data_IF_427421523351
#
_entry.id   IF_427421523351
#
_cell.length_a   1.000
_cell.length_b   1.000
_cell.length_c   1.000
_cell.angle_alpha   90.00
_cell.angle_beta   90.00
_cell.angle_gamma   90.00
#
_symmetry.space_group_name_H-M   'P 1'
#
loop_
_entity.id
_entity.type
_entity.pdbx_description
1 polymer ?
#
# COMPACT_ATOMS: atom_id res chain seq x y z
N UNK A 1 -10.95 -20.74 -12.56
CA UNK A 1 -9.60 -20.22 -11.35
C UNK A 1 -9.91 -21.24 -10.55
N UNK A 2 -8.35 -21.21 -9.74
CA UNK A 2 -7.90 -22.29 -8.84
C UNK A 2 -6.76 -21.28 -7.76
N UNK A 3 -6.57 -22.03 -6.75
CA UNK A 3 -5.39 -21.75 -6.05
C UNK A 3 -4.41 -23.19 -6.32
N UNK A 4 -3.45 -23.01 -6.29
CA UNK A 4 -2.27 -23.57 -6.05
C UNK A 4 -0.90 -23.64 -5.35
N UNK A 5 -0.88 -24.29 -4.83
CA UNK A 5 0.86 -24.17 -3.61
C UNK A 5 1.73 -24.69 -4.36
N UNK A 6 2.66 -24.00 -4.80
CA UNK A 6 4.01 -24.65 -5.46
C UNK A 6 5.23 -25.07 -4.05
N UNK A 7 5.41 -26.41 -3.59
CA UNK A 7 6.73 -26.51 -2.86
C UNK A 7 7.90 -25.97 -4.09
N UNK A 8 8.97 -25.30 -3.52
CA UNK A 8 9.77 -24.49 -4.29
C UNK A 8 10.68 -26.07 -3.58
N UNK A 9 11.86 -25.96 -4.15
CA UNK A 9 12.67 -27.27 -4.55
C UNK A 9 13.88 -26.27 -3.60
N UNK A 10 14.93 -27.60 -3.12
CA UNK A 10 15.35 -27.06 -1.63
C UNK A 10 17.03 -26.93 -2.98
N UNK A 11 17.63 -26.00 -2.50
CA UNK A 11 18.89 -25.59 -2.49
C UNK A 11 20.14 -26.21 -2.02
N UNK A 12 20.91 -27.12 -2.31
CA UNK A 12 22.09 -27.44 -1.88
C UNK A 12 23.40 -27.51 -2.76
N UNK A 13 24.64 -27.73 -2.36
CA UNK A 13 25.75 -27.88 -3.42
C UNK A 13 26.59 -26.45 -3.68
N UNK A 14 27.63 -26.64 -4.42
CA UNK A 14 28.88 -25.95 -4.40
C UNK A 14 28.29 -24.43 -4.70
N UNK A 15 27.28 -24.19 -5.28
CA UNK A 15 26.41 -22.44 -5.77
C UNK A 15 24.75 -22.41 -5.11
N UNK A 16 24.65 -23.11 -4.29
CA UNK A 16 23.23 -22.84 -3.77
C UNK A 16 22.11 -23.24 -5.06
N UNK A 17 22.83 -24.28 -5.65
CA UNK A 17 21.68 -24.29 -6.79
C UNK A 17 20.53 -25.48 -6.67
N UNK A 18 19.38 -25.13 -7.37
CA UNK A 18 18.55 -25.78 -6.60
C UNK A 18 18.33 -26.97 -7.16
N UNK A 19 18.01 -28.29 -6.07
CA UNK A 19 18.89 -29.66 -6.23
C UNK A 19 20.12 -29.68 -6.73
N UNK A 20 20.71 -29.30 -6.38
CA UNK A 20 22.44 -29.54 -6.59
C UNK A 20 22.41 -28.96 -8.50
N UNK A 21 21.95 -28.50 -9.33
CA UNK A 21 21.99 -27.67 -10.43
C UNK A 21 21.62 -28.98 -11.25
N UNK A 22 20.20 -29.73 -11.38
CA UNK A 22 19.64 -30.28 -11.96
C UNK A 22 19.18 -29.55 -12.90
N UNK A 23 19.25 -30.37 -14.67
CA UNK A 23 18.46 -29.60 -15.76
C UNK A 23 17.16 -29.37 -15.09
N UNK A 24 16.42 -30.11 -14.65
CA UNK A 24 15.37 -30.48 -14.63
C UNK A 24 15.00 -30.48 -13.34
N UNK A 25 13.50 -30.21 -12.67
CA UNK A 25 13.45 -29.99 -11.07
C UNK A 25 11.84 -29.98 -11.11
N UNK A 26 11.43 -31.79 -10.28
CA UNK A 26 9.96 -31.87 -10.50
C UNK A 26 9.71 -31.46 -9.06
N UNK A 27 9.06 -29.99 -9.23
CA UNK A 27 8.02 -29.30 -8.23
C UNK A 27 6.86 -29.80 -7.58
N UNK A 28 6.44 -30.04 -6.74
CA UNK A 28 5.16 -30.36 -6.26
C UNK A 28 4.24 -29.66 -5.93
N UNK A 29 2.69 -29.50 -6.60
CA UNK A 29 2.19 -28.79 -6.60
C UNK A 29 0.62 -29.17 -6.21
N UNK A 30 0.15 -28.59 -4.91
CA UNK A 30 -0.87 -28.79 -3.80
C UNK A 30 -2.19 -27.95 -4.66
N UNK A 31 -2.93 -28.47 -5.41
CA UNK A 31 -4.44 -27.75 -5.76
C UNK A 31 -5.34 -27.64 -4.61
N UNK A 32 -5.61 -26.29 -4.03
CA UNK A 32 -6.48 -26.03 -2.68
C UNK A 32 -7.77 -25.61 -3.02
N UNK A 33 -9.34 -25.82 -2.45
CA UNK A 33 -10.09 -25.67 -2.74
C UNK A 33 -10.96 -25.87 -4.52
N UNK A 34 -10.03 -27.06 -5.56
CA UNK A 34 -10.47 -26.92 -6.38
C UNK A 34 -12.11 -27.63 -7.01
N UNK A 35 -12.53 -28.37 -5.66
CA UNK A 35 -13.48 -28.82 -5.65
C UNK A 35 -14.40 -27.73 -5.88
N UNK A 36 -14.00 -26.64 -4.55
CA UNK A 36 -14.83 -25.85 -4.29
C UNK A 36 -15.56 -25.01 -5.60
N UNK A 37 -13.86 -24.62 -6.33
CA UNK A 37 -13.97 -23.52 -7.59
C UNK A 37 -14.33 -24.76 -8.78
N UNK A 38 -14.72 -25.65 -8.66
CA UNK A 38 -15.53 -26.39 -10.04
C UNK A 38 -17.04 -26.58 -9.12
N UNK A 39 -17.09 -27.04 -8.72
CA UNK A 39 -18.45 -26.89 -8.32
C UNK A 39 -19.65 -25.18 -8.08
N UNK A 40 -18.88 -23.70 -7.67
CA UNK A 40 -19.21 -22.83 -7.19
C UNK A 40 -18.76 -22.03 -8.14
N UNK A 41 -18.81 -21.84 -9.97
CA UNK A 41 -17.79 -21.15 -11.08
C UNK A 41 -18.42 -19.73 -10.93
N UNK A 42 -19.65 -19.42 -10.33
CA UNK A 42 -19.38 -18.01 -10.00
C UNK A 42 -18.76 -17.11 -9.05
N UNK A 43 -17.98 -17.63 -8.13
CA UNK A 43 -17.51 -17.20 -7.14
C UNK A 43 -15.47 -17.69 -7.44
N UNK A 44 -15.10 -15.98 -7.68
CA UNK A 44 -13.64 -16.09 -7.74
C UNK A 44 -12.69 -15.58 -6.47
N UNK A 45 -11.70 -15.97 -6.61
CA UNK A 45 -10.56 -15.19 -5.71
C UNK A 45 -10.21 -13.92 -5.60
N UNK A 46 -10.62 -13.01 -4.93
CA UNK A 46 -10.40 -11.60 -4.50
C UNK A 46 -8.57 -11.61 -4.29
N UNK A 47 -8.35 -11.90 -2.78
CA UNK A 47 -6.98 -12.48 -1.97
C UNK A 47 -6.81 -13.99 -1.56
N UNK A 48 -5.44 -13.97 -1.77
CA UNK A 48 -5.15 -15.58 -1.04
C UNK A 48 -3.60 -14.34 0.21
N UNK A 49 -3.35 -15.22 1.06
CA UNK A 49 -2.28 -14.79 2.21
C UNK A 49 -2.41 -15.89 2.80
N UNK A 50 -0.82 -16.40 3.06
CA UNK A 50 -0.43 -17.13 4.33
C UNK A 50 -0.91 -16.41 5.60
N UNK A 51 -1.39 -17.86 6.92
CA UNK A 51 -1.62 -17.21 7.93
C UNK A 51 -0.23 -17.29 8.37
N UNK A 52 0.23 -16.46 9.71
CA UNK A 52 1.08 -15.87 10.42
C UNK A 52 1.77 -16.37 11.03
N UNK A 53 2.23 -18.02 10.91
CA UNK A 53 2.57 -18.98 11.90
C UNK A 53 4.03 -19.44 11.15
N UNK A 54 5.23 -19.67 12.13
CA UNK A 54 6.23 -19.97 11.87
C UNK A 54 6.25 -21.51 12.17
N UNK A 55 5.31 -22.06 13.12
CA UNK A 55 6.08 -22.60 13.98
C UNK A 55 4.83 -24.27 13.67
N UNK A 56 3.84 -23.97 13.22
CA UNK A 56 2.70 -24.93 13.16
C UNK A 56 2.35 -25.03 11.87
N UNK A 57 1.49 -26.06 10.87
CA UNK A 57 1.26 -26.15 10.45
C UNK A 57 0.88 -24.77 9.26
N UNK A 58 0.90 -24.85 8.07
CA UNK A 58 0.91 -23.35 7.11
C UNK A 58 -0.89 -24.03 7.03
N UNK A 59 -1.89 -22.42 6.85
CA UNK A 59 -2.65 -22.28 6.79
C UNK A 59 -2.89 -21.23 5.43
N UNK A 60 -3.59 -21.16 4.80
CA UNK A 60 -3.83 -20.32 3.20
C UNK A 60 -5.38 -20.09 3.67
N UNK A 61 -5.08 -18.22 3.89
CA UNK A 61 -6.50 -17.71 3.95
C UNK A 61 -6.95 -17.39 2.42
N UNK A 62 -8.13 -17.54 1.99
CA UNK A 62 -8.77 -17.25 0.99
C UNK A 62 -9.88 -16.17 0.89
N UNK A 63 -9.79 -14.97 0.51
CA UNK A 63 -10.92 -13.92 0.38
C UNK A 63 -11.63 -14.26 -0.83
N UNK A 64 -12.39 -14.27 -1.03
CA UNK A 64 -13.76 -14.72 -2.55
C UNK A 64 -14.43 -13.90 -2.62
N UNK A 65 -15.11 -13.72 -3.58
CA UNK A 65 -16.00 -12.75 -3.90
C UNK A 65 -17.94 -13.49 -3.39
N UNK A 66 -17.98 -14.20 -2.76
CA UNK A 66 -19.07 -14.42 -2.01
C UNK A 66 -18.73 -14.03 -0.68
N UNK A 67 -17.95 -13.18 -0.67
CA UNK A 67 -17.86 -12.19 0.96
C UNK A 67 -17.76 -13.33 2.04
N UNK A 68 -16.58 -14.08 1.90
CA UNK A 68 -15.71 -14.80 3.17
C UNK A 68 -14.54 -15.25 2.74
N UNK A 69 -14.08 -15.47 4.07
CA UNK A 69 -12.73 -15.82 4.34
C UNK A 69 -12.62 -17.36 4.20
N UNK A 70 -11.84 -18.28 3.90
CA UNK A 70 -11.94 -19.27 4.27
C UNK A 70 -10.09 -19.87 4.25
N UNK A 71 -10.11 -20.44 5.60
CA UNK A 71 -8.47 -21.25 6.34
C UNK A 71 -8.70 -22.27 5.48
N UNK A 72 -7.57 -22.84 4.86
CA UNK A 72 -7.45 -24.34 4.19
C UNK A 72 -5.63 -24.67 4.41
N UNK A 73 -5.96 -26.00 5.58
CA UNK A 73 -4.65 -26.18 5.61
C UNK A 73 -3.91 -27.43 4.33
N UNK A 74 -3.17 -27.49 4.14
CA UNK A 74 -2.27 -27.98 2.98
C UNK A 74 -2.33 -29.59 3.71
N UNK A 75 -3.13 -29.92 4.39
CA UNK A 75 -2.80 -31.38 4.75
C UNK A 75 -4.68 -32.02 4.06
N UNK A 76 -5.31 -31.37 4.30
CA UNK A 76 -6.68 -31.47 3.62
C UNK A 76 -7.02 -30.36 2.66
N UNK A 77 -6.67 -29.95 1.65
CA UNK A 77 -6.47 -28.81 0.85
C UNK A 77 -8.00 -28.55 0.34
N UNK A 78 -8.63 -29.38 -0.02
CA UNK A 78 -10.22 -29.63 -0.35
C UNK A 78 -11.34 -29.18 0.62
N UNK A 79 -11.07 -28.99 1.71
CA UNK A 79 -11.98 -28.91 2.67
C UNK A 79 -11.27 -27.37 3.81
N UNK A 80 -12.62 -26.22 3.60
CA UNK A 80 -11.98 -25.10 4.62
C UNK A 80 -12.08 -25.93 5.74
N UNK A 81 -11.09 -25.65 7.19
CA UNK A 81 -10.89 -25.87 8.23
C UNK A 81 -11.71 -24.81 9.12
N UNK A 82 -11.53 -23.73 8.63
CA UNK A 82 -12.75 -22.28 8.94
C UNK A 82 -12.66 -21.56 7.68
N UNK A 83 -14.24 -21.50 8.22
CA UNK A 83 -15.13 -20.22 7.11
C UNK A 83 -15.49 -19.34 8.27
N UNK A 84 -15.19 -17.39 7.51
CA UNK A 84 -15.30 -16.40 8.32
C UNK A 84 -16.76 -16.02 7.06
N UNK A 85 -17.80 -15.72 7.40
CA UNK A 85 -18.96 -14.90 6.99
C UNK A 85 -18.53 -13.70 7.01
N UNK A 86 -18.61 -12.63 6.11
CA UNK A 86 -18.65 -11.46 6.11
C UNK A 86 -19.80 -10.53 5.90
N UNK A 87 -20.53 -10.99 5.42
CA UNK A 87 -22.04 -10.66 5.27
C UNK A 87 -23.02 -10.10 6.66
N UNK A 88 -22.85 -8.91 6.83
CA UNK A 88 -23.76 -8.89 8.53
C UNK A 88 -25.02 -9.65 8.62
N UNK A 89 -24.95 -10.59 9.50
CA UNK A 89 -26.86 -11.03 9.51
C UNK A 89 -27.55 -9.79 10.56
N UNK A 90 -28.10 -9.08 10.62
CA UNK A 90 -28.65 -8.42 11.46
C UNK A 90 -29.70 -9.56 12.60
N UNK A 91 -29.43 -9.78 13.77
CA UNK A 91 -29.63 -10.73 14.52
C UNK A 91 -31.53 -10.06 14.73
N UNK A 92 -32.41 -10.50 14.30
CA UNK A 92 -34.14 -10.66 14.85
C UNK A 92 -34.54 -9.13 14.51
N UNK A 93 -34.92 -8.83 13.66
CA UNK A 93 -35.99 -8.48 13.06
C UNK A 93 -36.00 -7.53 12.02
N UNK A 94 -35.66 -8.60 10.75
CA UNK A 94 -36.56 -8.22 9.69
C UNK A 94 -36.10 -8.93 7.84
N UNK A 95 -37.08 -9.92 7.78
CA UNK A 95 -37.02 -10.13 6.14
C UNK A 95 -36.57 -9.26 5.00
N UNK A 96 -35.26 -9.54 4.28
CA UNK A 96 -34.42 -9.31 3.45
C UNK A 96 -33.65 -9.46 3.35
N UNK A 97 -32.47 -10.42 3.63
CA UNK A 97 -31.14 -10.22 3.20
C UNK A 97 -30.79 -9.34 1.80
N UNK A 98 -29.89 -8.02 1.71
CA UNK A 98 -29.75 -7.99 0.47
C UNK A 98 -29.14 -8.70 -0.81
N UNK A 99 -29.81 -9.07 -1.56
CA UNK A 99 -29.60 -9.99 -2.34
C UNK A 99 -27.58 -9.17 -2.77
N UNK A 100 -26.83 -10.02 -2.99
CA UNK A 100 -25.31 -9.56 -3.05
C UNK A 100 -25.51 -8.48 -4.26
N UNK A 101 -26.07 -8.44 -5.22
CA UNK A 101 -25.61 -7.23 -6.60
C UNK A 101 -26.28 -5.74 -5.45
N UNK A 102 -26.82 -6.02 -4.38
CA UNK A 102 -26.95 -4.56 -3.79
C UNK A 102 -25.72 -4.76 -2.61
N UNK A 103 -25.61 -5.52 -2.13
CA UNK A 103 -24.36 -5.21 -1.34
C UNK A 103 -23.21 -4.73 -1.81
N UNK A 104 -22.87 -5.13 -2.98
CA UNK A 104 -21.83 -4.83 -4.23
C UNK A 104 -21.97 -3.09 -4.29
N UNK A 105 -23.07 -2.79 -4.86
CA UNK A 105 -23.50 -1.30 -5.52
C UNK A 105 -23.61 -0.64 -4.15
N UNK A 106 -23.40 -0.57 -3.03
CA UNK A 106 -23.22 0.20 -1.67
C UNK A 106 -21.95 -0.42 -0.99
N UNK A 107 -20.66 -1.05 -1.57
CA UNK A 107 -19.77 -1.41 -1.54
C UNK A 107 -19.27 -1.89 -0.35
N UNK A 108 -20.66 -3.23 0.67
CA UNK A 108 -20.32 -3.44 1.45
C UNK A 108 -19.71 -5.01 1.08
N UNK A 109 -18.84 -4.89 0.49
CA UNK A 109 -18.17 -6.03 0.26
C UNK A 109 -16.64 -5.97 0.48
N UNK A 110 -16.12 -6.97 1.10
CA UNK A 110 -14.87 -6.89 1.92
C UNK A 110 -13.90 -6.82 0.38
N UNK A 111 -13.13 -6.17 0.81
CA UNK A 111 -12.10 -5.92 -1.01
C UNK A 111 -10.48 -6.75 -0.63
N UNK A 112 -10.49 -6.58 0.34
CA UNK A 112 -8.86 -7.00 1.18
C UNK A 112 -8.79 -7.43 2.96
N UNK A 113 -7.89 -7.89 2.75
CA UNK A 113 -7.55 -8.05 4.81
C UNK A 113 -5.74 -8.30 4.56
N UNK A 114 -5.89 -8.13 6.06
CA UNK A 114 -4.39 -8.27 6.56
C UNK A 114 -4.20 -8.80 7.92
N UNK A 115 -3.76 -9.17 8.39
CA UNK A 115 -3.13 -9.41 9.48
C UNK A 115 -1.88 -8.69 10.46
N UNK A 116 -2.26 -8.75 11.44
CA UNK A 116 -1.37 -7.54 12.62
C UNK A 116 -0.56 -8.18 13.51
N UNK A 117 0.29 -7.61 13.84
CA UNK A 117 1.47 -8.45 14.87
C UNK A 117 0.32 -9.89 16.06
N UNK A 118 1.18 -10.50 16.51
CA UNK A 118 0.71 -11.14 17.67
C UNK A 118 0.75 -10.23 18.98
N UNK A 119 -0.86 -9.99 19.27
CA UNK A 119 -1.22 -9.71 20.88
C UNK A 119 -1.10 -10.77 21.54
N UNK A 120 -0.45 -10.84 23.01
CA UNK A 120 -0.60 -10.89 24.14
C UNK A 120 -1.97 -10.46 24.56
N UNK A 121 -3.31 -10.94 24.53
CA UNK A 121 -4.33 -10.84 24.74
C UNK A 121 -4.55 -10.15 26.78
N UNK A 122 -4.24 -8.89 27.15
CA UNK A 122 -4.41 -8.37 28.04
C UNK A 122 -4.33 -6.69 28.02
N UNK A 123 -6.09 -6.43 28.09
CA UNK A 123 -6.19 -6.87 29.91
C UNK A 123 -7.45 -6.88 29.66
N UNK A 124 -8.07 -7.81 30.65
CA UNK A 124 -9.28 -7.63 31.13
C UNK A 124 -10.60 -9.21 30.81
N UNK A 125 -9.64 -10.05 29.61
CA UNK A 125 -10.52 -11.27 29.60
C UNK A 125 -10.55 -12.67 29.12
N UNK A 126 -8.84 -12.84 29.95
CA UNK A 126 -8.96 -14.65 30.12
C UNK A 126 -8.32 -14.85 31.03
N UNK A 127 -8.59 -14.25 32.70
CA UNK A 127 -8.76 -14.67 33.65
C UNK A 127 -9.65 -16.28 33.85
N UNK A 128 -10.41 -16.36 32.73
CA UNK A 128 -10.99 -17.80 32.52
C UNK A 128 -11.29 -18.45 31.31
N UNK A 129 -10.48 -19.74 31.45
CA UNK A 129 -10.38 -20.79 30.19
C UNK A 129 -9.29 -20.51 29.02
N UNK A 130 -8.18 -19.79 28.70
CA UNK A 130 -7.61 -20.40 27.31
C UNK A 130 -5.71 -19.83 28.04
N UNK A 131 -5.51 -20.79 28.00
CA UNK A 131 -3.69 -21.16 27.55
C UNK A 131 -3.00 -19.98 27.16
N UNK A 132 -1.59 -19.07 27.37
CA UNK A 132 -1.32 -18.35 26.50
C UNK A 132 -0.56 -18.91 25.37
N UNK A 133 -1.79 -18.18 23.64
CA UNK A 133 -1.58 -18.79 22.92
C UNK A 133 -1.71 -17.50 21.85
N UNK A 134 -1.06 -17.01 21.03
CA UNK A 134 -0.96 -16.24 20.43
C UNK A 134 -2.05 -15.95 19.33
N UNK A 135 -2.56 -14.93 19.92
CA UNK A 135 -3.62 -14.25 18.77
C UNK A 135 -3.13 -13.32 17.47
N UNK A 136 -3.71 -13.49 16.91
CA UNK A 136 -3.36 -12.13 15.82
C UNK A 136 -4.42 -11.83 15.15
N UNK A 137 -4.67 -10.14 15.06
CA UNK A 137 -5.53 -9.34 14.53
C UNK A 137 -5.67 -9.62 12.98
N UNK A 138 -7.11 -10.05 12.58
CA UNK A 138 -7.40 -10.05 11.29
C UNK A 138 -8.07 -8.66 10.75
N UNK A 139 -7.45 -7.82 9.92
CA UNK A 139 -8.32 -6.44 9.65
C UNK A 139 -8.99 -6.70 8.28
N UNK A 140 -10.30 -6.52 8.24
CA UNK A 140 -10.84 -6.64 6.69
C UNK A 140 -11.63 -5.64 6.51
N UNK A 141 -10.94 -5.12 5.23
CA UNK A 141 -11.47 -3.33 4.76
C UNK A 141 -12.38 -4.32 3.78
N UNK A 142 -13.58 -3.30 3.89
CA UNK A 142 -14.73 -2.59 2.39
C UNK A 142 -14.18 -1.93 1.94
N UNK A 143 -15.19 -1.66 0.35
CA UNK A 143 -15.19 -1.15 -0.46
C UNK A 143 -15.12 0.39 -0.55
N UNK A 144 -16.28 0.33 0.51
CA UNK A 144 -16.77 1.58 1.15
C UNK A 144 -16.04 2.14 2.07
N UNK A 145 -14.75 1.73 2.33
CA UNK A 145 -13.83 2.23 3.80
C UNK A 145 -14.08 1.86 4.97
N UNK A 146 -14.88 0.95 5.36
CA UNK A 146 -14.88 0.24 6.23
C UNK A 146 -14.40 -0.61 7.00
N UNK A 147 -13.46 -0.72 7.89
CA UNK A 147 -12.57 -1.60 7.95
C UNK A 147 -13.79 -2.52 9.32
N UNK A 148 -13.00 -3.72 9.88
CA UNK A 148 -13.72 -4.69 10.60
C UNK A 148 -12.47 -5.98 10.96
N UNK A 149 -12.67 -5.89 12.53
CA UNK A 149 -11.26 -6.81 12.70
C UNK A 149 -12.11 -8.35 13.53
N UNK A 150 -11.63 -9.62 13.41
CA UNK A 150 -11.47 -10.78 13.64
C UNK A 150 -10.43 -11.18 14.46
N UNK A 151 -10.23 -11.78 15.53
CA UNK A 151 -9.08 -12.52 16.33
C UNK A 151 -8.76 -13.64 15.74
N UNK A 152 -7.71 -14.01 15.16
CA UNK A 152 -7.94 -15.32 14.72
C UNK A 152 -6.93 -16.18 15.89
N UNK A 153 -6.56 -17.50 16.44
CA UNK A 153 -5.30 -18.39 16.88
C UNK A 153 -5.51 -19.01 16.22
N UNK A 154 -4.13 -20.12 16.49
CA UNK A 154 -3.95 -21.26 16.16
C UNK A 154 -3.92 -22.10 17.39
N UNK A 155 -4.66 -23.22 17.23
CA UNK A 155 -4.48 -24.39 18.11
C UNK A 155 -5.00 -25.48 18.19
N UNK A 156 -4.06 -26.29 17.60
CA UNK A 156 -4.92 -27.36 16.41
C UNK A 156 -5.63 -27.27 15.73
N UNK A 157 -5.91 -26.04 15.08
CA UNK A 157 -6.42 -25.41 13.84
C UNK A 157 -6.64 -24.06 14.74
N UNK A 158 -7.53 -23.71 13.40
CA UNK A 158 -7.63 -22.02 13.10
C UNK A 158 -8.76 -22.25 13.93
N UNK A 159 -8.75 -21.17 14.72
CA UNK A 159 -9.93 -20.29 15.73
C UNK A 159 -10.54 -19.18 14.96
N UNK A 160 -11.44 -18.65 15.36
CA UNK A 160 -11.98 -17.18 14.87
C UNK A 160 -12.87 -16.66 15.68
N UNK A 161 -12.38 -15.42 16.58
CA UNK A 161 -13.43 -14.41 17.53
C UNK A 161 -14.53 -14.22 16.18
N UNK A 162 -16.12 -13.74 16.69
CA UNK A 162 -17.03 -12.66 15.79
C UNK A 162 -16.35 -11.78 15.36
N UNK A 163 -17.12 -11.19 14.50
CA UNK A 163 -16.10 -10.46 13.31
C UNK A 163 -17.15 -8.87 14.26
N UNK A 164 -16.11 -7.84 14.18
CA UNK A 164 -16.19 -6.17 15.15
C UNK A 164 -15.82 -5.45 14.22
N UNK A 165 -16.89 -4.43 14.45
CA UNK A 165 -16.79 -2.95 13.52
C UNK A 165 -18.09 -2.79 13.19
N UNK A 166 -18.26 -1.91 12.27
CA UNK A 166 -16.81 -1.06 11.66
C UNK A 166 -16.34 -0.33 13.00
N UNK A 167 -14.81 -0.21 12.38
CA UNK A 167 -14.20 0.40 14.06
C UNK A 167 -14.45 1.72 13.12
N UNK A 168 -14.78 2.47 14.83
CA UNK A 168 -14.58 4.13 14.17
C UNK A 168 -12.94 4.68 13.93
N UNK A 169 -12.79 5.26 12.84
CA UNK A 169 -12.15 6.02 12.34
C UNK A 169 -12.13 8.03 12.55
N UNK A 170 -10.72 8.48 13.07
CA UNK A 170 -11.10 9.81 13.40
C UNK A 170 -9.97 10.48 12.83
N UNK A 171 -10.14 11.27 12.26
CA UNK A 171 -11.56 12.69 12.76
C UNK A 171 -12.50 11.92 12.24
N UNK A 172 -13.67 12.12 12.90
CA UNK A 172 -14.84 11.26 12.15
C UNK A 172 -15.63 12.70 10.78
N UNK A 173 -15.90 11.71 9.72
CA UNK A 173 -16.71 12.60 9.04
C UNK A 173 -16.91 12.16 7.71
N UNK A 174 -18.48 12.08 7.19
CA UNK A 174 -18.77 11.16 6.03
C UNK A 174 -18.43 11.14 4.74
N UNK A 175 -17.54 12.01 4.71
CA UNK A 175 -17.13 12.10 3.36
C UNK A 175 -14.98 11.98 3.41
N UNK A 176 -14.67 11.86 4.76
CA UNK A 176 -12.93 11.70 4.83
C UNK A 176 -12.30 10.81 3.83
N UNK A 177 -13.09 9.70 3.81
CA UNK A 177 -12.37 8.22 4.07
C UNK A 177 -12.39 8.02 2.24
N UNK A 178 -13.67 8.39 1.74
CA UNK A 178 -13.48 7.74 0.16
C UNK A 178 -14.43 6.45 0.17
N UNK A 179 -15.30 6.07 -0.76
CA UNK A 179 -15.83 5.12 -1.10
C UNK A 179 -15.36 4.01 -2.27
N UNK A 180 -13.90 4.02 -2.55
CA UNK A 180 -13.11 3.76 -3.39
C UNK A 180 -11.85 2.55 -2.81
N UNK A 181 -12.25 2.24 -1.76
CA UNK A 181 -10.75 1.96 -0.91
C UNK A 181 -10.82 0.48 -1.33
N UNK A 182 -9.44 -0.22 -1.85
CA UNK A 182 -9.23 -1.51 -2.62
C UNK A 182 -8.05 -1.74 -1.85
N UNK A 183 -7.32 -1.38 -0.93
CA UNK A 183 -6.10 -2.40 -0.08
C UNK A 183 -5.98 -2.00 1.30
N UNK A 184 -5.69 -2.62 2.19
CA UNK A 184 -5.12 -2.72 3.68
C UNK A 184 -3.78 -3.07 3.76
N UNK A 185 -2.90 -2.72 4.41
CA UNK A 185 -1.34 -3.48 5.44
C UNK A 185 -1.60 -3.07 6.12
N UNK A 186 -1.31 -3.60 7.11
CA UNK A 186 -0.65 -3.77 8.42
C UNK A 186 0.70 -3.79 8.95
N UNK A 187 1.45 -2.87 9.04
CA UNK A 187 2.63 -2.73 10.10
C UNK A 187 3.15 -3.01 10.66
N UNK A 188 3.85 -3.81 11.37
CA UNK A 188 4.18 -5.05 12.50
C UNK A 188 4.92 -3.97 13.54
N UNK A 189 4.59 -2.97 13.50
CA UNK A 189 4.70 -1.67 14.37
C UNK A 189 3.59 -1.97 15.93
N UNK A 190 4.58 -1.32 17.37
CA UNK A 190 3.59 -0.89 18.66
C UNK A 190 3.70 0.65 18.36
N UNK A 191 2.22 0.85 18.38
CA UNK A 191 1.09 0.09 18.38
C UNK A 191 0.58 0.34 16.75
N UNK A 192 0.11 -0.72 16.67
CA UNK A 192 -0.50 -1.39 14.60
C UNK A 192 -0.73 -0.19 14.18
N UNK A 193 -0.27 0.17 12.89
CA UNK A 193 -0.17 1.08 12.00
C UNK A 193 -1.02 0.44 10.97
N UNK A 194 -2.38 0.73 10.93
CA UNK A 194 -2.78 0.30 9.33
C UNK A 194 -2.46 0.86 8.22
N UNK A 195 -2.34 1.07 7.05
CA UNK A 195 -2.33 1.09 5.50
C UNK A 195 -3.59 1.46 4.90
N UNK A 196 -4.43 1.70 4.41
CA UNK A 196 -6.10 2.32 3.79
C UNK A 196 -5.05 2.71 2.39
N UNK A 197 -5.39 2.39 1.51
CA UNK A 197 -5.27 2.50 -0.34
C UNK A 197 -6.90 2.58 -0.57
N UNK A 198 -6.89 4.02 -1.53
CA UNK A 198 -8.15 3.88 -2.50
C UNK A 198 -7.39 3.60 -3.89
N UNK A 199 -8.66 3.85 -4.87
CA UNK A 199 -8.62 3.21 -6.18
C UNK A 199 -7.64 4.89 -6.97
N UNK A 200 -8.23 5.95 -6.50
CA UNK A 200 -7.68 7.26 -6.44
C UNK A 200 -6.72 7.48 -6.09
N UNK A 201 -5.49 6.99 -5.56
CA UNK A 201 -4.48 7.24 -5.38
C UNK A 201 -3.92 7.38 -3.32
N UNK A 202 -4.87 7.71 -2.90
CA UNK A 202 -5.10 8.40 -1.46
C UNK A 202 -4.71 7.19 -0.58
N UNK A 203 -3.72 7.45 0.13
CA UNK A 203 -3.03 6.59 1.41
C UNK A 203 -3.97 6.92 2.79
N UNK A 204 -4.34 6.35 3.67
CA UNK A 204 -4.31 6.83 4.96
C UNK A 204 -3.52 5.91 5.81
N UNK A 205 -3.17 6.77 6.73
CA UNK A 205 -2.12 6.04 7.48
C UNK A 205 -2.57 5.69 9.37
N UNK A 206 -3.28 4.78 9.56
CA UNK A 206 -3.66 4.95 10.53
C UNK A 206 -3.50 4.34 12.23
N UNK A 207 -3.36 4.83 12.88
CA UNK A 207 -3.13 4.71 14.21
C UNK A 207 -4.13 3.68 14.69
N UNK A 208 -3.77 1.78 15.35
CA UNK A 208 -4.68 1.35 16.00
C UNK A 208 -4.55 1.88 17.00
N UNK A 209 -5.22 2.64 18.05
CA UNK A 209 -5.54 2.42 19.52
C UNK A 209 -6.97 2.02 19.90
N UNK A 210 -6.75 1.35 21.44
CA UNK A 210 -7.92 0.95 22.56
C UNK A 210 -9.16 2.23 22.67
N UNK A 211 -10.19 2.04 22.36
CA UNK A 211 -10.89 2.94 22.92
C UNK A 211 -10.96 2.92 24.30
N UNK A 212 -10.97 4.21 25.10
CA UNK A 212 -10.82 5.02 26.30
C UNK A 212 -12.52 4.15 26.74
N UNK A 213 -12.72 3.17 27.94
CA UNK A 213 -13.79 2.96 28.71
C UNK A 213 -14.57 4.17 29.02
N UNK A 214 -15.47 4.99 28.26
CA UNK A 214 -16.51 5.82 28.85
C UNK A 214 -17.20 5.27 30.25
N UNK A 215 -16.48 5.70 31.28
CA UNK A 215 -16.63 5.43 32.48
C UNK A 215 -18.06 6.00 33.38
N UNK A 216 -19.25 6.48 32.09
CA UNK A 216 -20.68 6.75 32.32
C UNK A 216 -21.24 6.41 31.67
N UNK A 217 -21.62 4.95 31.28
CA UNK A 217 -23.22 4.08 30.77
C UNK A 217 -23.81 3.16 31.35
N UNK A 218 -24.10 3.51 32.58
CA UNK A 218 -25.08 2.38 33.40
C UNK A 218 -26.49 2.32 32.28
N UNK A 219 -25.54 0.77 31.50
CA UNK A 219 -27.07 0.31 30.71
C UNK A 219 -26.96 -1.23 29.99
N UNK A 220 -27.11 -2.38 31.22
CA UNK A 220 -27.55 -3.27 30.61
C UNK A 220 -27.11 -4.08 29.29
N UNK A 221 -26.09 -4.45 28.94
CA UNK A 221 -25.96 -5.80 27.96
C UNK A 221 -24.79 -6.60 28.14
N UNK A 222 -24.17 -7.38 28.89
CA UNK A 222 -23.61 -8.84 28.96
C UNK A 222 -22.30 -8.82 27.34
N UNK A 223 -21.96 -7.99 26.97
CA UNK A 223 -20.42 -8.20 26.33
C UNK A 223 -19.67 -6.86 25.72
N UNK A 224 -19.71 -6.16 25.97
CA UNK A 224 -18.44 -4.84 25.60
C UNK A 224 -17.33 -4.63 25.50
N UNK A 225 -16.70 -5.66 24.77
CA UNK A 225 -15.26 -5.80 24.27
C UNK A 225 -15.08 -4.33 24.07
N UNK A 226 -13.55 -3.97 24.35
CA UNK A 226 -13.42 -2.66 24.07
C UNK A 226 -12.98 -2.82 22.47
N UNK A 227 -13.60 -1.94 21.67
CA UNK A 227 -13.59 -2.39 20.00
C UNK A 227 -12.20 -0.90 19.82
N UNK A 228 -11.46 -1.20 19.37
CA UNK A 228 -10.12 -0.66 18.84
C UNK A 228 -10.97 0.20 17.79
N UNK A 229 -9.82 1.56 17.47
CA UNK A 229 -10.57 2.89 16.96
C UNK A 229 -9.20 3.09 16.07
N UNK A 230 -9.61 3.23 14.58
CA UNK A 230 -8.54 4.29 13.92
C UNK A 230 -7.98 5.60 13.64
N UNK A 231 -7.29 5.94 14.09
CA UNK A 231 -6.34 7.38 14.35
C UNK A 231 -5.96 7.79 13.18
N UNK A 232 -6.19 8.23 11.67
CA UNK A 232 -6.03 8.42 11.01
C UNK A 232 -4.85 9.65 11.10
N UNK A 233 -3.33 9.30 11.37
CA UNK A 233 -2.38 10.21 11.41
C UNK A 233 -2.01 11.04 10.46
N UNK A 234 -1.92 10.61 9.40
CA UNK A 234 -1.68 11.60 7.53
C UNK A 234 -2.12 10.59 6.65
N UNK A 235 -2.61 11.46 5.54
CA UNK A 235 -3.48 11.40 4.46
C UNK A 235 -2.28 11.82 2.86
N UNK A 236 -2.31 10.79 2.39
CA UNK A 236 -1.42 11.13 1.64
C UNK A 236 -1.78 10.35 -0.04
N UNK A 237 -2.17 11.83 -1.23
CA UNK A 237 -1.98 11.13 -2.81
C UNK A 237 -1.00 10.71 -3.33
N UNK A 238 -0.64 9.80 -3.87
CA UNK A 238 0.30 9.39 -4.90
C UNK A 238 -0.16 10.46 -6.46
N UNK A 239 1.19 10.93 -6.81
CA UNK A 239 1.41 11.48 -8.09
C UNK A 239 1.08 10.11 -9.24
N UNK A 240 0.27 9.65 -9.44
CA UNK A 240 0.18 8.75 -10.42
C UNK A 240 0.52 8.82 -11.85
N UNK A 241 0.22 10.45 -12.94
CA UNK A 241 0.69 10.48 -13.64
C UNK A 241 0.83 11.83 -13.87
N UNK A 242 1.50 12.23 -14.31
CA UNK A 242 1.97 13.96 -14.83
C UNK A 242 0.89 14.77 -15.23
N UNK A 243 0.38 15.74 -14.38
CA UNK A 243 -0.51 16.69 -15.21
C UNK A 243 -0.17 17.65 -16.18
N UNK A 244 -0.27 17.42 -17.51
CA UNK A 244 0.14 18.79 -18.32
C UNK A 244 -0.78 19.56 -17.67
N UNK A 245 -0.20 21.06 -18.14
CA UNK A 245 -1.06 22.18 -18.67
C UNK A 245 -0.93 22.56 -19.36
N UNK A 246 -2.38 21.91 -19.52
CA UNK A 246 -3.37 22.88 -20.79
C UNK A 246 -3.58 24.36 -20.54
N UNK A 247 -3.29 24.79 -21.41
CA UNK A 247 -3.64 26.52 -21.37
C UNK A 247 -5.24 26.35 -20.91
N UNK A 248 -4.79 27.22 -19.84
CA UNK A 248 -5.78 28.18 -19.09
C UNK A 248 -7.50 28.48 -19.40
N UNK A 249 -7.99 27.95 -20.48
CA UNK A 249 -9.28 27.41 -21.19
C UNK A 249 -9.82 26.51 -21.19
N UNK A 250 -8.89 25.37 -21.07
CA UNK A 250 -9.33 24.08 -20.88
C UNK A 250 -9.72 23.39 -19.65
N UNK A 251 -10.74 22.92 -19.02
CA UNK A 251 -11.10 22.53 -17.29
C UNK A 251 -10.19 21.03 -17.87
N UNK A 252 -9.27 20.61 -16.81
CA UNK A 252 -8.78 19.28 -16.78
C UNK A 252 -9.46 18.26 -17.34
N UNK A 253 -10.07 17.79 -18.34
CA UNK A 253 -10.34 16.48 -18.51
C UNK A 253 -10.00 15.37 -17.18
N UNK A 254 -11.35 15.41 -16.11
CA UNK A 254 -10.51 14.42 -15.05
C UNK A 254 -11.03 13.26 -15.70
N UNK A 255 -9.95 12.89 -16.43
CA UNK A 255 -9.93 11.09 -16.32
C UNK A 255 -10.01 10.86 -15.21
N UNK A 256 -10.87 9.80 -14.71
CA UNK A 256 -11.06 9.17 -13.38
C UNK A 256 -10.46 7.93 -13.76
N UNK A 257 -9.19 8.29 -13.66
CA UNK A 257 -8.42 7.26 -13.86
C UNK A 257 -8.00 6.80 -12.03
N UNK A 258 -8.93 5.20 -12.13
CA UNK A 258 -8.75 4.42 -11.21
C UNK A 258 -8.02 3.61 -11.17
N UNK A 259 -6.88 3.33 -10.45
CA UNK A 259 -5.97 1.85 -10.37
C UNK A 259 -6.04 1.51 -8.92
N UNK A 260 -6.31 0.35 -9.31
CA UNK A 260 -5.78 -0.46 -7.85
C UNK A 260 -4.61 -0.74 -7.46
N UNK A 261 -4.41 0.05 -5.97
CA UNK A 261 -2.98 -0.10 -5.72
C UNK A 261 -2.58 -1.45 -4.74
N UNK A 262 -1.74 -1.76 -5.02
CA UNK A 262 -1.54 -2.78 -4.25
C UNK A 262 -0.10 -2.72 -3.02
N UNK A 263 -0.10 -3.06 -1.89
CA UNK A 263 0.82 -2.22 -0.87
C UNK A 263 1.26 -3.54 -0.70
N UNK A 264 2.84 -3.56 -0.66
CA UNK A 264 3.87 -4.45 0.01
C UNK A 264 4.78 -3.68 0.77
N UNK A 265 4.77 -4.90 2.20
CA UNK A 265 5.90 -4.66 3.41
C UNK A 265 7.48 -4.72 2.52
N UNK A 266 8.01 -3.63 3.03
CA UNK A 266 9.58 -3.67 2.98
C UNK A 266 10.13 -4.84 4.32
N UNK A 267 10.72 -5.67 4.10
CA UNK A 267 11.48 -6.59 4.80
C UNK A 267 12.60 -6.17 5.17
N UNK A 268 12.57 -4.97 4.98
CA UNK A 268 14.59 -4.17 5.02
C UNK A 268 14.29 -3.17 6.34
N UNK A 269 12.88 -2.88 6.03
CA UNK A 269 12.80 -1.41 6.87
C UNK A 269 11.38 -1.55 7.24
N UNK A 270 10.94 -1.74 8.30
CA UNK A 270 9.57 -1.86 8.78
C UNK A 270 8.51 -0.54 9.07
N UNK A 271 9.69 0.77 8.90
CA UNK A 271 9.26 1.85 8.76
C UNK A 271 8.64 2.51 7.06
N UNK A 272 8.93 1.33 6.35
CA UNK A 272 8.78 1.64 5.02
C UNK A 272 7.50 0.03 4.28
N UNK A 273 7.35 0.93 3.19
CA UNK A 273 6.09 0.13 2.61
C UNK A 273 6.25 0.61 1.23
N UNK A 274 6.08 -0.21 0.34
CA UNK A 274 5.66 -0.06 -1.54
C UNK A 274 4.47 0.01 -1.90
N UNK A 275 4.14 0.58 -3.16
CA UNK A 275 2.75 0.76 -3.46
C UNK A 275 2.88 0.39 -5.23
N UNK A 276 2.15 -0.56 -5.68
CA UNK A 276 2.36 -1.09 -7.16
C UNK A 276 1.19 -0.74 -7.74
N UNK A 277 0.89 -0.34 -8.88
CA UNK A 277 0.00 0.32 -9.43
C UNK A 277 0.08 0.79 -10.70
N UNK A 278 -0.94 0.31 -11.47
CA UNK A 278 -1.17 0.62 -13.11
C UNK A 278 -0.33 1.55 -13.77
N UNK A 279 0.14 2.97 -13.06
CA UNK A 279 1.19 4.11 -13.81
C UNK A 279 2.18 3.75 -12.78
N UNK A 280 2.84 3.09 -11.87
CA UNK A 280 4.25 2.54 -11.51
C UNK A 280 4.34 2.14 -10.34
N UNK A 281 5.01 2.21 -9.42
CA UNK A 281 5.74 1.86 -8.16
C UNK A 281 6.05 3.08 -7.27
N UNK A 282 5.89 3.47 -6.18
CA UNK A 282 6.00 4.25 -5.29
C UNK A 282 6.70 4.01 -4.25
N UNK A 283 7.48 4.47 -3.40
CA UNK A 283 7.60 3.56 -2.16
C UNK A 283 7.78 5.02 -0.96
N UNK A 284 6.79 4.43 0.43
CA UNK A 284 6.59 5.62 1.27
C UNK A 284 7.19 5.11 2.33
N UNK A 285 7.82 5.79 2.95
CA UNK A 285 8.46 5.83 4.25
C UNK A 285 8.37 6.81 5.55
N UNK A 286 7.35 6.28 6.56
CA UNK A 286 7.00 6.47 7.88
C UNK A 286 7.58 7.14 8.79
N UNK A 287 8.28 7.88 7.84
CA UNK A 287 9.34 8.78 9.66
C UNK A 287 8.97 8.74 10.79
N UNK A 288 7.88 9.27 10.99
CA UNK A 288 6.91 9.87 12.39
C UNK A 288 7.22 8.09 13.05
N UNK A 289 7.28 7.25 12.69
CA UNK A 289 6.97 6.00 13.49
C UNK A 289 7.88 6.13 14.43
N UNK A 290 9.07 6.42 14.20
CA UNK A 290 10.44 5.96 15.15
C UNK A 290 10.30 6.88 16.15
N UNK A 291 9.71 8.49 15.88
CA UNK A 291 9.20 9.22 16.84
C UNK A 291 7.92 9.27 17.87
N UNK A 292 6.97 8.40 17.04
CA UNK A 292 5.99 7.97 18.17
C UNK A 292 6.60 6.86 18.97
N UNK A 293 7.45 5.84 18.55
CA UNK A 293 7.48 4.76 19.45
C UNK A 293 8.52 5.40 20.10
N UNK A 294 9.06 6.50 20.48
CA UNK A 294 10.21 7.20 21.05
C UNK A 294 9.10 7.70 22.19
N UNK A 295 8.01 8.34 21.60
CA UNK A 295 7.32 9.31 22.70
C UNK A 295 6.20 7.97 23.53
N UNK A 296 6.22 6.89 22.67
CA UNK A 296 5.27 5.63 23.57
C UNK A 296 6.51 5.34 24.78
N UNK A 297 7.49 5.26 24.59
CA UNK A 297 8.49 5.04 25.73
C UNK A 297 9.02 5.65 26.39
N UNK A 298 8.73 6.86 26.28
CA UNK A 298 9.06 8.05 26.76
C UNK A 298 8.39 8.90 27.93
N UNK A 299 8.68 8.88 29.20
CA UNK A 299 7.61 9.10 30.87
C UNK A 299 6.80 10.04 30.72
N UNK A 300 5.41 10.36 31.08
CA UNK A 300 4.55 11.02 31.08
C UNK A 300 5.06 12.48 31.04
N UNK A 301 5.86 12.71 31.88
CA UNK A 301 6.72 14.43 31.79
C UNK A 301 7.20 14.83 30.65
N UNK A 302 7.45 13.96 29.67
CA UNK A 302 8.32 14.63 28.54
C UNK A 302 7.58 15.31 27.72
N UNK A 303 7.25 16.25 27.65
CA UNK A 303 6.26 17.60 26.86
C UNK A 303 7.62 17.59 25.44
N UNK A 304 8.81 17.15 25.51
CA UNK A 304 9.53 17.71 24.41
C UNK A 304 9.31 16.90 23.41
N UNK A 305 9.25 14.90 24.21
CA UNK A 305 8.80 13.98 23.15
C UNK A 305 7.53 14.94 22.45
N UNK A 306 6.37 14.83 23.20
CA UNK A 306 5.18 15.52 22.40
C UNK A 306 5.43 16.63 21.69
N UNK A 307 6.52 17.24 21.60
CA UNK A 307 6.53 18.65 20.82
C UNK A 307 7.35 18.22 19.65
N UNK A 308 8.27 17.06 19.64
CA UNK A 308 9.27 16.65 18.75
C UNK A 308 7.83 15.79 17.78
N UNK A 309 7.27 14.89 18.15
CA UNK A 309 6.00 14.31 17.51
C UNK A 309 4.95 15.24 16.59
N UNK A 310 4.95 15.96 17.58
CA UNK A 310 3.54 16.80 16.51
C UNK A 310 4.41 18.34 15.85
N UNK A 311 6.06 18.13 15.57
CA UNK A 311 6.25 18.76 15.26
C UNK A 311 6.52 18.17 13.19
N UNK A 312 5.80 18.24 12.28
CA UNK A 312 4.93 17.95 11.02
C UNK A 312 6.21 17.82 10.51
N UNK A 313 6.59 16.23 10.61
CA UNK A 313 7.08 15.68 9.85
C UNK A 313 6.44 14.60 8.46
N UNK A 314 6.01 14.82 7.58
CA UNK A 314 5.30 13.70 6.86
C UNK A 314 5.69 12.73 6.58
N UNK A 315 5.09 11.68 6.09
CA UNK A 315 5.93 10.27 5.09
C UNK A 315 6.60 11.20 4.22
N UNK A 316 7.56 10.70 3.59
CA UNK A 316 8.31 10.81 2.38
C UNK A 316 7.86 9.47 1.09
N UNK A 317 7.53 9.87 0.42
CA UNK A 317 7.11 9.29 -0.98
C UNK A 317 8.36 9.40 -1.96
N UNK A 318 8.52 8.21 -2.40
CA UNK A 318 9.37 8.20 -3.32
C UNK A 318 8.65 7.34 -5.01
N UNK A 319 8.35 8.32 -5.61
CA UNK A 319 8.17 7.74 -6.96
C UNK A 319 9.33 6.97 -7.73
N UNK A 320 9.40 5.21 -7.70
CA UNK A 320 10.70 4.86 -7.85
C UNK A 320 10.55 4.55 -9.45
N UNK A 321 9.43 4.06 -10.05
CA UNK A 321 8.83 3.82 -11.65
C UNK A 321 7.95 4.15 -11.86
N UNK A 322 7.69 4.93 -13.07
CA UNK A 322 7.06 5.45 -13.81
C UNK A 322 6.61 4.84 -15.05
N UNK A 323 5.35 3.80 -15.23
CA UNK A 323 5.29 3.25 -16.22
C UNK A 323 3.93 4.07 -17.14
N UNK A 324 3.37 4.66 -16.49
CA UNK A 324 2.56 5.64 -17.70
C UNK A 324 2.74 7.38 -16.87
N UNK A 325 3.92 7.67 -18.00
CA UNK A 325 4.29 9.24 -17.63
C UNK A 325 2.61 10.22 -17.90
N UNK A 326 1.99 10.00 -18.98
CA UNK A 326 0.86 11.09 -19.62
C UNK A 326 -0.57 10.22 -19.22
N UNK A 327 -1.32 10.85 -19.09
CA UNK A 327 -2.85 10.07 -18.92
C UNK A 327 -3.19 9.29 -20.27
N UNK A 328 -2.57 10.05 -21.58
CA UNK A 328 -2.47 9.34 -22.91
C UNK A 328 -1.46 8.20 -23.30
N UNK A 329 -0.50 8.07 -22.51
CA UNK A 329 0.43 6.93 -22.77
C UNK A 329 -0.27 5.86 -22.05
N UNK A 330 -0.08 4.62 -23.18
CA UNK A 330 -0.16 3.25 -23.03
C UNK A 330 0.48 2.63 -21.50
N UNK A 331 -0.04 2.35 -20.78
CA UNK A 331 0.21 2.36 -19.64
C UNK A 331 1.27 0.56 -19.15
N UNK A 332 2.70 0.25 -19.00
CA UNK A 332 3.48 -1.04 -18.43
C UNK A 332 3.03 -1.50 -17.00
N UNK A 333 1.56 -1.85 -16.51
CA UNK A 333 1.48 -2.13 -15.24
C UNK A 333 2.61 -3.34 -14.88
N UNK A 334 2.13 -2.83 -13.12
CA UNK A 334 3.70 -4.08 -12.65
C UNK A 334 2.74 -5.10 -12.43
N UNK A 335 3.27 -6.67 -12.97
CA UNK A 335 2.99 -8.19 -12.61
C UNK A 335 3.76 -8.49 -11.34
N UNK A 336 4.95 -8.24 -11.06
CA UNK A 336 5.76 -8.77 -10.48
C UNK A 336 6.27 -7.60 -9.86
N UNK A 337 6.60 -7.87 -8.26
CA UNK A 337 7.24 -7.03 -7.58
C UNK A 337 7.94 -8.05 -6.73
N UNK A 338 9.21 -7.07 -5.69
CA UNK A 338 9.93 -8.08 -5.15
C UNK A 338 11.40 -6.66 -4.89
N UNK A 339 11.18 -6.40 -3.19
CA UNK A 339 12.58 -5.89 -2.54
C UNK A 339 13.30 -7.31 -2.15
N UNK A 340 14.92 -6.50 -2.35
CA UNK A 340 15.80 -7.82 -1.84
C UNK A 340 16.89 -7.22 -1.56
N UNK A 341 17.43 -7.41 -0.56
CA UNK A 341 19.13 -7.05 -0.38
C UNK A 341 20.00 -8.07 -0.01
N UNK A 342 20.89 -8.12 -0.80
CA UNK A 342 21.94 -8.76 -1.53
C UNK A 342 23.76 -7.94 -1.00
N UNK A 343 24.39 -8.76 -0.96
CA UNK A 343 25.41 -8.38 -0.88
C UNK A 343 26.13 -7.69 -1.86
N UNK A 344 26.15 -8.30 -2.77
CA UNK A 344 26.01 -7.31 -4.34
C UNK A 344 25.39 -6.51 -4.72
N UNK A 345 24.02 -6.12 -4.46
CA UNK A 345 23.31 -5.78 -5.12
C UNK A 345 23.00 -4.41 -4.20
N UNK A 346 23.08 -4.61 -3.04
CA UNK A 346 22.36 -3.76 -1.74
C UNK A 346 20.84 -4.40 -1.42
N UNK A 347 20.64 -3.10 -1.49
CA UNK A 347 18.83 -2.83 -0.99
C UNK A 347 18.41 -2.74 -2.95
N UNK A 348 17.67 -3.84 -3.46
CA UNK A 348 17.21 -3.71 -4.83
C UNK A 348 15.75 -3.74 -4.86
N UNK A 349 15.22 -3.31 -6.04
CA UNK A 349 13.86 -3.29 -6.47
C UNK A 349 14.28 -4.10 -7.81
N UNK A 350 13.11 -5.23 -7.35
CA UNK A 350 12.99 -5.68 -8.78
C UNK A 350 11.52 -5.65 -9.03
N UNK A 351 11.13 -5.58 -10.55
CA UNK A 351 10.01 -5.40 -10.70
C UNK A 351 9.63 -5.94 -11.99
N UNK A 352 8.36 -6.77 -12.87
CA UNK A 352 8.25 -7.23 -13.88
C UNK A 352 7.36 -6.77 -14.40
N UNK A 353 6.98 -6.16 -15.58
CA UNK A 353 5.87 -5.28 -16.37
C UNK A 353 5.14 -6.32 -16.73
N UNK A 354 4.11 -5.50 -17.38
CA UNK A 354 2.98 -6.56 -18.40
C UNK A 354 3.34 -6.75 -19.60
N UNK A 355 4.40 -6.10 -20.00
CA UNK A 355 5.55 -6.13 -21.18
C UNK A 355 6.55 -7.16 -20.76
N UNK A 356 6.98 -7.99 -20.18
CA UNK A 356 7.62 -8.78 -19.44
C UNK A 356 9.51 -7.88 -19.56
N UNK A 357 9.20 -6.73 -19.51
CA UNK A 357 10.34 -6.06 -19.10
C UNK A 357 10.83 -6.53 -17.62
N UNK A 358 11.66 -7.05 -17.26
CA UNK A 358 12.58 -6.82 -15.95
C UNK A 358 13.31 -5.87 -15.40
N UNK A 359 12.92 -5.32 -14.23
CA UNK A 359 13.72 -3.75 -14.05
C UNK A 359 14.63 -3.73 -12.28
N UNK A 360 15.32 -3.48 -12.58
CA UNK A 360 16.46 -3.35 -10.92
C UNK A 360 17.10 -2.08 -10.96
N UNK A 361 16.25 -1.90 -9.74
CA UNK A 361 16.58 -0.36 -9.11
C UNK A 361 17.07 -0.54 -7.58
N UNK A 362 18.15 -0.11 -7.74
CA UNK A 362 18.44 0.20 -5.99
C UNK A 362 17.79 1.01 -5.31
N UNK A 363 17.21 0.81 -4.06
CA UNK A 363 16.52 1.78 -3.37
C UNK A 363 17.23 2.57 -2.75
N UNK A 364 16.94 3.83 -3.25
CA UNK A 364 17.65 4.93 -1.82
C UNK A 364 17.72 5.03 -1.13
N UNK A 365 18.60 5.22 -0.04
CA UNK A 365 19.31 5.00 1.54
C UNK A 365 18.29 6.51 2.08
N UNK A 366 17.09 6.96 1.60
CA UNK A 366 16.52 8.36 2.20
C UNK A 366 16.17 7.95 3.67
N UNK A 367 15.39 6.62 3.78
CA UNK A 367 15.14 5.82 4.78
C UNK A 367 15.44 5.14 5.27
N UNK A 368 16.73 4.73 5.65
CA UNK A 368 17.15 3.55 6.02
C UNK A 368 18.26 4.48 7.30
N UNK A 369 18.11 3.83 8.82
CA UNK A 369 19.21 3.90 9.74
C UNK A 369 20.35 3.91 9.20
N UNK A 370 21.58 4.84 9.25
CA UNK A 370 22.96 3.95 9.77
C UNK A 370 23.46 2.73 9.69
N UNK A 371 23.42 2.47 8.71
CA UNK A 371 24.58 1.13 9.30
C UNK A 371 25.29 1.19 10.22
N UNK A 372 24.76 0.28 11.12
CA UNK A 372 25.75 0.16 12.64
C UNK A 372 27.26 0.22 12.11
N UNK A 373 27.82 0.79 13.23
CA UNK A 373 29.32 0.99 13.78
C UNK A 373 29.78 -0.55 13.00
N UNK A 374 30.32 -0.92 12.32
CA UNK A 374 31.28 -2.37 12.82
C UNK A 374 31.99 -2.14 14.03
N UNK A 375 31.23 -3.27 14.85
CA UNK A 375 32.28 -3.25 15.82
C UNK A 375 33.87 -3.96 15.94
N UNK A 376 34.70 -3.21 15.05
CA UNK A 376 36.12 -3.67 15.51
C UNK A 376 36.47 -2.21 16.19
N UNK A 377 36.45 -2.98 17.79
CA UNK A 377 36.95 -2.16 18.98
C UNK A 377 38.29 -3.27 18.74
N UNK A 378 39.44 -2.87 18.51
CA UNK A 378 40.63 -3.34 18.56
C UNK A 378 41.03 -4.91 19.04
N UNK A 379 41.38 -5.71 17.70
CA UNK A 379 42.32 -6.36 17.65
C UNK A 379 43.09 -6.46 16.67
N UNK A 380 44.26 -5.98 16.63
CA UNK A 380 44.75 -6.56 15.10
C UNK A 380 44.99 -7.79 14.21
N UNK A 381 43.74 -7.74 13.58
CA UNK A 381 43.97 -8.70 12.85
C UNK A 381 43.65 -8.11 11.00
N UNK A 382 44.86 -7.60 10.45
CA UNK A 382 44.25 -7.35 8.94
C UNK A 382 43.29 -7.68 8.10
N UNK A 383 42.57 -7.42 7.71
CA UNK A 383 41.56 -7.61 6.78
C UNK A 383 42.04 -8.28 5.81
N UNK A 384 41.57 -9.63 4.79
CA UNK A 384 42.61 -9.94 3.18
C UNK A 384 42.57 -9.14 2.62
N UNK A 385 43.82 -8.46 1.97
CA UNK A 385 43.96 -7.65 1.19
C UNK A 385 43.29 -7.76 -0.08
N UNK A 386 42.39 -8.47 -0.27
CA UNK A 386 41.67 -8.69 -1.53
C UNK A 386 40.31 -7.61 -1.54
N UNK A 387 39.78 -7.48 0.07
CA UNK A 387 38.68 -7.16 0.59
C UNK A 387 38.66 -5.71 0.57
N UNK A 388 39.33 -5.36 1.29
CA UNK A 388 39.79 -3.78 1.06
C UNK A 388 40.36 -3.57 -0.31
N UNK A 389 40.84 -4.00 -1.41
CA UNK A 389 41.08 -3.49 -2.44
C UNK A 389 40.12 -3.25 -3.50
N UNK A 390 39.01 -4.13 -3.23
CA UNK A 390 37.76 -3.86 -3.78
C UNK A 390 36.60 -3.40 -3.21
N UNK A 391 36.32 -3.00 -2.20
CA UNK A 391 36.02 -1.90 -1.23
C UNK A 391 36.24 -0.59 -1.91
N UNK A 392 37.84 -0.55 -1.62
CA UNK A 392 38.47 0.80 -2.07
C UNK A 392 38.26 1.54 -3.43
N UNK A 393 37.99 0.01 -4.68
CA UNK A 393 37.63 0.47 -5.91
C UNK A 393 36.04 0.71 -5.95
N UNK A 394 35.30 -0.04 -4.94
CA UNK A 394 33.93 0.61 -5.52
C UNK A 394 33.48 1.93 -4.93
N UNK A 395 34.22 2.19 -3.65
CA UNK A 395 34.14 3.76 -2.98
C UNK A 395 35.01 4.57 -4.05
N UNK A 396 36.06 4.46 -5.09
CA UNK A 396 36.22 4.97 -6.00
C UNK A 396 35.18 5.21 -7.14
N UNK A 397 34.97 4.30 -7.07
CA UNK A 397 33.78 4.13 -8.61
C UNK A 397 32.72 4.85 -8.16
N UNK A 398 32.36 4.78 -7.21
CA UNK A 398 31.06 5.59 -6.35
C UNK A 398 31.11 7.36 -6.44
N UNK A 399 32.61 7.82 -5.91
CA UNK A 399 32.60 8.59 -5.92
C UNK A 399 32.91 9.45 -7.45
N UNK A 400 33.64 8.42 -8.54
CA UNK A 400 33.27 9.13 -9.85
C UNK A 400 31.79 8.98 -10.56
N UNK A 401 31.15 8.37 -10.15
CA UNK A 401 29.66 8.58 -10.61
C UNK A 401 28.81 9.92 -9.72
N UNK A 402 29.35 9.88 -8.32
CA UNK A 402 28.77 11.14 -7.68
C UNK A 402 29.03 12.15 -8.47
N UNK A 403 30.05 12.31 -9.22
CA UNK A 403 30.51 13.79 -9.42
C UNK A 403 30.07 13.87 -10.53
N UNK A 404 29.74 12.62 -11.84
CA UNK A 404 28.96 12.68 -13.23
C UNK A 404 27.63 13.21 -12.50
N UNK A 405 26.79 12.63 -11.93
CA UNK A 405 25.40 13.24 -11.68
C UNK A 405 25.51 14.35 -11.31
N UNK A 406 27.00 15.15 -10.43
CA UNK A 406 26.37 16.31 -10.07
C UNK A 406 26.67 17.68 -11.27
N UNK A 407 27.73 16.86 -12.53
CA UNK A 407 27.80 17.58 -13.69
C UNK A 407 26.31 17.49 -14.66
N UNK A 408 25.66 16.25 -14.47
CA UNK A 408 24.50 16.02 -14.84
C UNK A 408 23.33 16.97 -14.80
N UNK A 409 23.52 17.19 -13.39
CA UNK A 409 22.84 18.46 -12.45
C UNK A 409 22.88 19.17 -13.08
N UNK A 410 24.02 19.92 -12.84
CA UNK A 410 24.13 21.32 -13.51
C UNK A 410 23.95 21.44 -14.87
N UNK A 411 24.36 20.49 -15.40
CA UNK A 411 24.16 20.75 -17.44
C UNK A 411 22.79 20.54 -16.99
N UNK A 412 21.82 19.96 -16.75
CA UNK A 412 20.58 19.98 -16.28
C UNK A 412 19.74 20.83 -16.03
N UNK A 413 19.91 21.88 -15.00
CA UNK A 413 19.76 22.91 -14.58
C UNK A 413 19.92 23.79 -15.57
N UNK A 414 21.36 24.18 -16.50
CA UNK A 414 21.67 25.25 -17.15
C UNK A 414 20.29 25.07 -18.82
N UNK A 415 20.06 23.92 -18.92
CA UNK A 415 19.16 23.32 -20.21
C UNK A 415 17.66 24.29 -19.34
N UNK A 416 17.27 23.85 -18.44
CA UNK A 416 15.95 24.06 -18.09
C UNK A 416 15.92 26.04 -17.76
N UNK A 417 17.10 26.86 -17.45
CA UNK A 417 17.32 27.95 -17.24
C UNK A 417 17.11 28.58 -18.74
N UNK A 418 18.13 27.61 -19.95
CA UNK A 418 17.59 28.15 -21.21
C UNK A 418 16.16 27.87 -21.67
N UNK A 419 14.94 26.75 -21.26
CA UNK A 419 14.21 26.59 -21.40
C UNK A 419 12.95 27.60 -21.43
N UNK A 420 13.14 28.59 -19.50
CA UNK A 420 12.79 28.51 -19.19
C UNK A 420 12.51 30.33 -19.93
N UNK A 421 13.98 30.72 -20.13
CA UNK A 421 14.14 32.00 -21.08
C UNK A 421 13.17 32.20 -22.83
N UNK A 422 13.28 30.55 -23.48
CA UNK A 422 12.56 30.50 -24.75
C UNK A 422 11.01 30.56 -24.31
N UNK A 423 10.74 30.12 -22.97
CA UNK A 423 9.12 30.26 -22.74
C UNK A 423 8.67 31.44 -22.33
N UNK A 424 9.01 32.30 -21.67
CA UNK A 424 9.00 33.72 -21.58
C UNK A 424 9.09 34.55 -22.68
N UNK A 425 9.91 34.25 -23.55
CA UNK A 425 9.76 34.97 -25.07
C UNK A 425 8.79 34.42 -25.81
N UNK A 426 8.38 33.49 -26.10
CA UNK A 426 7.48 32.91 -26.10
C UNK A 426 6.18 32.99 -26.14
N UNK A 427 5.65 33.09 -25.05
CA UNK A 427 4.72 33.45 -23.94
C UNK A 427 4.77 35.56 -24.64
N UNK A 428 5.48 36.47 -24.39
CA UNK A 428 5.42 37.60 -24.88
C UNK A 428 5.15 37.51 -26.18
N UNK A 429 5.76 36.82 -27.32
CA UNK A 429 5.08 36.63 -28.27
C UNK A 429 3.79 36.72 -28.60
N UNK A 430 3.45 35.81 -27.90
CA UNK A 430 2.22 35.13 -27.89
C UNK A 430 0.94 36.25 -27.95
N UNK A 431 1.29 37.05 -26.56
CA UNK A 431 0.24 38.20 -26.06
C UNK A 431 0.33 39.26 -27.20
N UNK A 432 1.62 39.84 -27.76
CA UNK A 432 1.90 40.22 -29.24
C UNK A 432 0.86 40.13 -30.07
N UNK A 433 0.98 39.04 -30.63
CA UNK A 433 -0.02 38.25 -31.65
C UNK A 433 -1.48 38.17 -30.75
N UNK A 434 -1.72 37.92 -30.16
CA UNK A 434 -3.09 37.58 -29.38
C UNK A 434 -3.80 39.31 -29.58
N UNK A 435 -3.16 40.85 -28.75
CA UNK A 435 -3.13 41.60 -28.85
C UNK A 435 -3.63 42.32 -30.53
N UNK A 436 -3.08 42.25 -31.44
CA UNK A 436 -3.06 42.40 -32.80
C UNK A 436 -4.76 41.64 -33.44
N UNK A 437 -4.66 40.03 -33.01
CA UNK A 437 -5.74 39.43 -33.37
C UNK A 437 -7.48 40.27 -32.67
N UNK A 438 -6.87 40.64 -31.28
CA UNK A 438 -8.20 42.00 -30.66
C UNK A 438 -8.71 42.48 -31.44
N UNK A 439 -7.24 43.33 -32.17
CA UNK A 439 -7.69 44.71 -32.59
C UNK A 439 -7.87 43.95 -34.09
N UNK A 440 -7.81 43.45 -34.75
CA UNK A 440 -8.63 43.05 -36.22
C UNK A 440 -9.54 42.61 -35.89
N UNK A 441 -9.74 41.55 -34.77
CA UNK A 441 -11.49 41.06 -34.31
C UNK A 441 -12.50 42.65 -34.15
N UNK A 442 -11.93 43.34 -33.21
CA UNK A 442 -12.48 44.80 -32.94
C UNK A 442 -13.10 45.83 -34.11
N UNK A 443 -12.22 45.65 -35.25
CA UNK A 443 -12.66 46.30 -36.43
C UNK A 443 -13.53 45.71 -37.68
N UNK A 444 -13.02 44.58 -37.30
CA UNK A 444 -14.32 43.70 -38.34
C UNK A 444 -15.82 43.32 -37.04
N UNK A 445 -16.04 43.45 -36.32
CA UNK A 445 -17.54 43.73 -35.53
C UNK A 445 -17.60 45.53 -35.88
N UNK A 446 -17.12 46.44 -35.51
CA UNK A 446 -17.23 47.40 -36.14
C UNK A 446 -17.72 47.99 -37.58
N UNK A 447 -17.36 46.73 -38.17
CA UNK A 447 -18.08 47.01 -39.48
C UNK A 447 -19.05 46.03 -40.11
N UNK A 448 -19.63 45.03 -38.91
CA UNK A 448 -20.43 44.20 -39.15
C UNK A 448 -22.06 45.60 -39.00
N UNK A 449 -23.00 45.34 -40.15
CA UNK A 449 -23.80 46.32 -40.04
C UNK A 449 -25.33 45.24 -39.33
N UNK A 450 -25.54 45.91 -37.98
CA UNK A 450 -26.79 45.04 -37.41
C UNK A 450 -28.13 45.60 -38.51
N UNK A 451 -28.25 44.49 -39.08
CA UNK A 451 -29.93 43.86 -39.63
C UNK A 451 -30.24 42.87 -39.58
N UNK A 452 -30.95 42.07 -38.64
CA UNK A 452 -31.93 41.60 -38.96
C UNK A 452 -33.21 41.94 -37.26
N UNK A 453 -33.65 42.24 -37.35
CA UNK A 453 -34.66 42.54 -36.32
C UNK A 453 -35.67 43.65 -37.08
N UNK A 454 -36.55 42.77 -38.29
CA UNK A 454 -38.02 43.53 -38.58
C UNK A 454 -38.37 42.66 -39.80
N UNK A 455 -39.11 42.12 -40.12
CA UNK A 455 -40.23 41.84 -41.37
C UNK A 455 -41.08 40.35 -41.13
N UNK A 456 -41.75 39.96 -39.80
CA UNK A 456 -42.64 39.19 -40.08
C UNK A 456 -43.86 40.30 -39.68
N UNK A 457 -44.23 40.09 -41.42
CA UNK A 457 -46.10 40.91 -41.67
C UNK A 457 -46.44 40.12 -42.76
N UNK A 458 -47.32 38.85 -42.96
CA UNK A 458 -47.58 38.24 -43.82
C UNK A 458 -48.32 37.24 -43.38
#
# INVERSE_FOLDING_TARGET
>A
MGVSVLELPQRWGKKSEFEGGKSEINCRTIPVAERFFTSSPSVSLRQAAWFPTEIEEPYLALLMSDNTIRFYSLNSPQTPAKVLSLSQSDDDSSAHQPTRSFAASLGEIAVAFDFGPTCSAHRKLAAQRCKEQPLYPLYILYENGETYLSYTSQSNGVTLSKLVGPLPMYPAAEDNYGYDACAILCLPCEPSILIIATETGTLYHCVVLESEEEEESEKWIDSSEAVPALYVFECVELELTLKVATGEEEEPQEFDFTCPIRLHRDLLCQHRYHCTHEAGVHSVGLIWINKLQKFLGSGEEDKDSLQELAAEKRCIVEHILCTRPLPTTESAPVRGFVILSDLSLGATMICITSIYECILLPLLSSIRPPSPPLLSGDKETSPPPQEVKLLTGQKKKQLEELVLCREEKKSLRETAERLADKYEDAKYRQETIMNRVKKVLSMTQTETPVSLTQLHRG
#
